data_IF_420071117435
#
_entry.id   IF_420071117435
#
_cell.length_a   1.000
_cell.length_b   1.000
_cell.length_c   1.000
_cell.angle_alpha   90.00
_cell.angle_beta   90.00
_cell.angle_gamma   90.00
#
_symmetry.space_group_name_H-M   'P 1'
#
loop_
_entity.id
_entity.type
_entity.pdbx_description
1 polymer ?
#
# COMPACT_ATOMS: atom_id res chain seq x y z
N UNK A 1 -0.20 1.52 -15.44
CA UNK A 1 -0.57 1.10 -13.92
C UNK A 1 0.41 0.87 -12.77
N UNK A 2 0.11 1.29 -11.48
CA UNK A 2 0.88 1.40 -10.33
C UNK A 2 0.92 0.07 -9.58
N UNK A 3 -0.15 -0.86 -10.22
CA UNK A 3 0.24 -2.29 -9.39
C UNK A 3 1.06 -3.59 -10.80
N UNK A 4 1.64 -3.77 -10.08
CA UNK A 4 2.45 -5.11 -10.95
C UNK A 4 2.51 -6.25 -9.80
N UNK A 5 1.80 -7.66 -11.22
CA UNK A 5 1.80 -8.64 -10.18
C UNK A 5 1.71 -8.80 -9.24
N UNK A 6 0.89 -8.05 -8.61
CA UNK A 6 -0.09 -7.75 -7.09
C UNK A 6 1.09 -7.04 -6.22
N UNK A 7 1.79 -6.18 -6.71
CA UNK A 7 2.69 -5.37 -5.35
C UNK A 7 2.33 -3.62 -6.28
N UNK A 8 2.13 -3.39 -5.41
CA UNK A 8 1.98 -1.86 -5.24
C UNK A 8 3.14 -1.20 -4.61
N UNK A 9 4.03 0.04 -5.59
CA UNK A 9 5.36 0.67 -5.42
C UNK A 9 5.05 1.74 -4.72
N UNK A 10 5.26 2.21 -3.28
CA UNK A 10 5.23 3.46 -2.81
C UNK A 10 5.78 4.46 -3.15
N UNK A 11 4.87 5.48 -3.43
CA UNK A 11 5.99 6.90 -4.19
C UNK A 11 5.77 8.02 -3.22
N UNK A 12 6.90 8.84 -3.34
CA UNK A 12 6.90 9.51 -2.51
C UNK A 12 5.72 10.64 -2.01
N UNK A 13 6.03 10.58 -0.38
CA UNK A 13 4.59 11.36 -0.27
C UNK A 13 3.61 10.62 -0.08
N UNK A 14 3.44 9.54 -0.25
CA UNK A 14 2.52 8.63 -0.11
C UNK A 14 2.13 8.17 1.18
N UNK A 15 0.58 7.65 1.61
CA UNK A 15 0.30 7.03 2.84
C UNK A 15 -0.70 6.27 2.46
N UNK A 16 -0.73 5.34 3.53
CA UNK A 16 -1.79 4.05 3.47
C UNK A 16 -3.25 4.38 3.17
N UNK A 17 -3.77 5.44 3.43
CA UNK A 17 -4.93 5.68 3.32
C UNK A 17 -4.67 6.06 2.01
N UNK A 18 -3.91 7.30 1.31
CA UNK A 18 -4.21 7.73 0.14
C UNK A 18 -3.85 6.24 -1.14
N UNK A 19 -2.77 5.38 -0.28
CA UNK A 19 -2.97 4.03 -1.52
C UNK A 19 -3.84 3.29 -1.07
N UNK A 20 -4.53 3.04 -0.23
CA UNK A 20 -6.03 2.43 -0.45
C UNK A 20 -6.88 2.86 -0.44
N UNK A 21 -7.52 4.14 -1.09
CA UNK A 21 -8.36 4.69 -1.85
C UNK A 21 -7.84 5.13 -3.06
N UNK A 22 -6.61 4.68 -3.38
CA UNK A 22 -6.55 4.70 -4.83
C UNK A 22 -6.72 3.34 -5.63
N UNK A 23 -6.49 2.90 -4.71
CA UNK A 23 -6.71 1.16 -4.72
C UNK A 23 -7.83 0.23 -4.50
N UNK A 24 -8.91 0.90 -4.13
CA UNK A 24 -10.17 0.77 -3.43
C UNK A 24 -9.99 -0.19 -2.56
N UNK A 25 -9.05 -0.28 -2.03
CA UNK A 25 -9.70 -1.37 -0.77
C UNK A 25 -8.96 -0.05 0.81
N UNK A 26 -9.32 -1.03 1.43
CA UNK A 26 -9.67 -0.51 2.83
C UNK A 26 -8.21 -0.27 3.13
N UNK A 27 -7.87 0.32 4.56
CA UNK A 27 -6.41 0.79 5.44
C UNK A 27 -6.04 -0.51 6.12
N UNK A 28 -6.72 -0.98 6.35
CA UNK A 28 -6.97 -2.70 7.52
C UNK A 28 -6.60 -3.67 6.43
N UNK A 29 -6.93 -3.66 5.15
CA UNK A 29 -7.58 -4.87 4.05
C UNK A 29 -6.04 -5.30 3.65
N UNK A 30 -5.25 -3.65 3.83
CA UNK A 30 -3.91 -3.00 3.33
C UNK A 30 -2.88 -3.95 4.73
N UNK A 31 -2.97 -3.22 5.35
CA UNK A 31 -1.87 -3.85 6.48
C UNK A 31 -2.28 -4.87 6.83
N UNK A 32 -3.15 -5.76 6.81
CA UNK A 32 -3.25 -7.01 7.04
C UNK A 32 -2.83 -7.93 5.93
N UNK A 33 -2.98 -7.37 4.75
CA UNK A 33 -2.06 -8.11 3.69
C UNK A 33 -0.56 -8.15 3.35
N UNK A 34 0.00 -7.02 4.71
CA UNK A 34 1.53 -7.07 4.47
C UNK A 34 1.81 -6.84 5.71
N UNK A 35 1.08 -7.28 6.56
CA UNK A 35 1.70 -7.81 8.38
C UNK A 35 1.52 -6.30 8.63
N UNK A 36 1.45 -5.40 8.52
CA UNK A 36 1.99 -3.79 9.29
C UNK A 36 1.34 -3.86 10.26
N UNK A 37 2.11 -3.20 11.50
CA UNK A 37 1.72 -2.56 12.73
C UNK A 37 1.20 -1.18 12.96
N UNK A 38 1.81 -0.66 11.61
CA UNK A 38 1.74 0.89 11.53
C UNK A 38 1.19 1.58 10.31
N UNK A 39 1.50 2.83 10.37
CA UNK A 39 1.04 3.28 9.02
C UNK A 39 2.67 4.02 8.24
N UNK A 40 3.37 3.47 9.26
CA UNK A 40 4.42 3.99 8.27
C UNK A 40 5.19 3.23 7.12
N UNK A 41 5.21 3.95 5.69
CA UNK A 41 5.90 3.66 4.91
C UNK A 41 6.98 4.26 3.99
N UNK A 42 7.73 3.59 3.70
CA UNK A 42 9.20 4.13 2.62
C UNK A 42 8.91 4.01 1.10
N UNK A 43 9.60 5.32 0.77
CA UNK A 43 9.48 5.30 -0.71
C UNK A 43 10.28 4.10 -1.33
N UNK A 44 9.71 3.66 -2.33
CA UNK A 44 10.07 2.88 -3.25
C UNK A 44 9.63 1.14 -2.50
N UNK A 45 8.72 1.56 -1.33
CA UNK A 45 8.39 -0.10 -0.49
C UNK A 45 8.01 -0.85 -1.47
N UNK A 46 7.68 -2.13 -1.37
CA UNK A 46 6.36 -2.42 -2.06
C UNK A 46 5.50 -3.29 -1.54
N UNK A 47 4.21 -3.07 -1.50
CA UNK A 47 3.16 -3.73 -0.71
C UNK A 47 2.08 -4.34 -1.25
N UNK A 48 1.92 -5.62 -0.94
CA UNK A 48 1.32 -6.63 -1.19
C UNK A 48 -0.13 -5.82 -1.73
N UNK A 49 -0.81 -6.14 -2.71
CA UNK A 49 -2.14 -5.75 -2.49
C UNK A 49 -3.70 -6.96 -3.34
N UNK A 50 -2.85 -7.91 -3.11
CA UNK A 50 -3.67 -9.00 -3.59
C UNK A 50 -3.66 -9.80 -2.75
#
# INVERSE_FOLDING_TARGET
>A
PDVIDGYYTVQPKETLYAISKKLGMTVEKLKSLNGLMDNNLYTGQQLKVK
#
